data_IF_315475413549
#
_entry.id   IF_315475413549
#
_cell.length_a   1.000
_cell.length_b   1.000
_cell.length_c   1.000
_cell.angle_alpha   90.00
_cell.angle_beta   90.00
_cell.angle_gamma   90.00
#
_symmetry.space_group_name_H-M   'P 1'
#
loop_
_entity.id
_entity.type
_entity.pdbx_description
1 polymer ?
#
# COMPACT_ATOMS: atom_id res chain seq x y z
N UNK A 1 -7.59 -0.45 -22.30
CA UNK A 1 -6.27 -1.56 -22.04
C UNK A 1 -5.42 -0.73 -21.47
N UNK A 2 -4.69 0.62 -21.92
CA UNK A 2 -3.45 1.32 -21.38
C UNK A 2 -4.19 1.80 -20.12
N UNK A 3 -5.16 2.72 -19.79
CA UNK A 3 -5.60 3.14 -18.61
C UNK A 3 -5.84 2.45 -17.37
N UNK A 4 -6.05 0.49 -17.40
CA UNK A 4 -5.99 -0.13 -16.70
C UNK A 4 -4.36 -0.76 -16.13
N UNK A 5 -3.45 -0.70 -17.24
CA UNK A 5 -2.04 -1.22 -17.40
C UNK A 5 -1.23 0.34 -16.43
N UNK A 6 -1.81 1.58 -16.72
CA UNK A 6 -0.81 2.68 -15.94
C UNK A 6 -1.78 2.72 -14.69
N UNK A 7 -2.97 2.39 -14.13
CA UNK A 7 -3.52 2.35 -12.99
C UNK A 7 -2.36 1.24 -12.08
N UNK A 8 -2.99 0.13 -12.84
CA UNK A 8 -2.20 -0.97 -11.77
C UNK A 8 -0.47 -0.91 -11.90
N UNK A 9 0.17 -0.62 -12.56
CA UNK A 9 1.67 -0.27 -12.52
C UNK A 9 1.93 0.99 -11.66
N UNK A 10 1.74 2.02 -12.50
CA UNK A 10 2.17 3.30 -12.12
C UNK A 10 1.57 3.94 -11.07
N UNK A 11 0.06 3.72 -10.77
CA UNK A 11 -0.41 4.22 -9.97
C UNK A 11 -0.53 3.73 -8.70
N UNK A 12 -0.71 2.40 -8.81
CA UNK A 12 -0.29 1.66 -7.29
C UNK A 12 0.66 1.85 -6.30
N UNK A 13 2.15 1.44 -7.43
CA UNK A 13 3.24 1.47 -7.07
C UNK A 13 3.68 3.11 -6.74
N UNK A 14 3.14 3.91 -7.22
CA UNK A 14 2.89 5.29 -6.75
C UNK A 14 3.10 5.84 -4.96
N UNK A 15 1.68 4.67 -5.02
CA UNK A 15 1.09 4.73 -3.65
C UNK A 15 1.29 4.10 -2.85
N UNK A 16 2.06 2.85 -2.77
CA UNK A 16 3.02 1.76 -1.97
C UNK A 16 4.04 2.55 -1.76
N UNK A 17 4.61 3.35 -2.52
CA UNK A 17 5.64 4.10 -2.04
C UNK A 17 5.60 5.30 -1.21
N UNK A 18 4.65 6.04 -1.87
CA UNK A 18 4.44 7.20 -0.78
C UNK A 18 3.54 6.78 0.83
N UNK A 19 3.45 5.85 0.82
CA UNK A 19 2.98 5.37 2.19
C UNK A 19 3.62 4.93 3.33
N UNK A 20 4.95 3.65 2.10
CA UNK A 20 6.01 3.19 2.84
C UNK A 20 6.97 4.39 2.92
N UNK A 21 7.43 5.24 2.02
CA UNK A 21 8.12 6.47 2.29
C UNK A 21 7.73 7.27 3.74
N UNK A 22 6.67 7.70 3.61
CA UNK A 22 6.15 8.51 4.67
C UNK A 22 6.51 7.79 5.97
N UNK A 23 6.19 6.40 6.33
CA UNK A 23 6.27 5.39 7.50
C UNK A 23 8.08 5.65 7.82
N UNK A 24 8.46 5.19 6.71
CA UNK A 24 10.35 5.28 7.14
C UNK A 24 10.90 6.80 7.17
N UNK A 25 10.26 7.89 7.19
CA UNK A 25 10.97 9.28 7.39
C UNK A 25 11.18 9.68 6.19
N UNK A 26 11.14 9.44 4.84
CA UNK A 26 11.21 10.16 3.71
C UNK A 26 9.72 11.42 3.00
N UNK A 27 11.01 12.11 3.00
CA UNK A 27 9.69 13.16 2.50
C UNK A 27 9.52 13.62 0.87
N UNK A 28 10.37 12.48 -0.06
CA UNK A 28 10.03 12.41 -1.45
C UNK A 28 10.42 10.95 -1.63
N UNK A 29 9.61 10.30 -2.89
CA UNK A 29 9.40 9.08 -3.16
C UNK A 29 11.15 8.66 -4.06
N UNK A 30 11.84 9.36 -4.75
CA UNK A 30 12.92 8.85 -4.83
C UNK A 30 13.90 8.98 -3.87
N UNK A 31 13.80 9.41 -2.42
CA UNK A 31 14.45 9.07 -1.34
C UNK A 31 13.67 7.50 -1.00
N UNK A 32 12.87 7.47 -0.86
CA UNK A 32 12.28 5.84 -0.71
C UNK A 32 12.72 4.59 -1.55
N UNK A 33 12.75 5.22 -2.68
CA UNK A 33 13.67 4.09 -3.50
C UNK A 33 14.92 4.45 -3.42
N UNK A 34 15.64 5.23 -2.86
CA UNK A 34 17.30 4.86 -2.41
C UNK A 34 17.52 3.49 -0.96
N UNK A 35 16.15 3.30 -0.45
CA UNK A 35 16.17 2.31 0.40
C UNK A 35 15.92 0.82 -0.27
N UNK A 36 17.21 0.19 -0.51
CA UNK A 36 17.11 -1.02 -1.22
C UNK A 36 16.16 -2.26 -1.02
N UNK A 37 15.24 -2.23 0.49
CA UNK A 37 14.28 -2.77 0.79
C UNK A 37 12.77 -2.00 0.18
N UNK A 38 12.62 -1.13 -0.05
CA UNK A 38 11.42 -0.17 -0.68
C UNK A 38 11.29 -0.42 -1.60
N UNK A 39 12.55 -0.22 -2.72
CA UNK A 39 12.83 -0.11 -3.87
C UNK A 39 12.67 -1.98 -4.62
N UNK A 40 13.44 -2.85 -4.03
CA UNK A 40 12.17 -4.47 -4.22
C UNK A 40 11.12 -4.75 -4.03
N UNK A 41 10.82 -4.39 -3.27
CA UNK A 41 9.29 -4.40 -2.44
C UNK A 41 8.40 -3.51 -3.63
N UNK A 42 8.52 -2.80 -4.16
CA UNK A 42 7.82 -1.86 -5.32
C UNK A 42 7.73 -2.51 -6.47
N UNK A 43 9.13 -3.42 -6.62
CA UNK A 43 9.48 -3.96 -7.97
C UNK A 43 8.35 -5.54 -7.93
N UNK A 44 8.41 -6.04 -6.88
CA UNK A 44 8.24 -7.40 -6.44
C UNK A 44 7.13 -7.65 -6.60
N UNK A 45 6.50 -6.21 -5.71
CA UNK A 45 5.19 -6.28 -5.73
C UNK A 45 3.91 -6.20 -7.17
N UNK A 46 4.70 -5.29 -7.86
CA UNK A 46 4.01 -5.39 -8.90
C UNK A 46 4.46 -6.40 -10.05
N UNK A 47 5.68 -6.98 -9.73
CA UNK A 47 5.86 -7.93 -11.08
C UNK A 47 5.30 -9.36 -10.55
N UNK A 48 5.35 -9.82 -9.11
CA UNK A 48 4.49 -10.98 -8.71
C UNK A 48 3.71 -11.49 -8.64
N UNK A 49 2.93 -10.23 -8.24
CA UNK A 49 1.35 -9.98 -8.02
C UNK A 49 0.18 -9.14 -8.82
N UNK A 50 0.79 -7.78 -9.60
CA UNK A 50 -0.03 -7.42 -10.22
C UNK A 50 0.31 -8.26 -11.20
N UNK A 51 1.24 -7.92 -12.00
CA UNK A 51 1.73 -7.93 -13.70
C UNK A 51 0.31 -9.45 -13.85
N UNK A 52 1.00 -10.47 -13.19
CA UNK A 52 0.22 -11.83 -13.31
C UNK A 52 -1.51 -11.96 -13.85
N UNK A 53 -1.68 -10.54 -12.93
CA UNK A 53 -3.34 -10.48 -13.14
C UNK A 53 -3.52 -9.17 -13.91
N UNK A 54 -2.93 -9.00 -14.43
CA UNK A 54 -3.09 -7.68 -15.50
C UNK A 54 -2.72 -7.95 -16.93
N UNK A 55 -4.41 -7.43 -17.68
CA UNK A 55 -4.62 -7.90 -18.66
C UNK A 55 -3.00 -6.78 -19.61
N UNK A 56 -2.22 -7.15 -19.98
CA UNK A 56 -1.30 -6.27 -20.94
C UNK A 56 -1.47 -6.61 -22.01
N UNK A 57 -1.33 -5.68 -23.07
CA UNK A 57 -1.59 -5.17 -24.34
C UNK A 57 -0.33 -5.98 -24.79
N UNK A 58 -0.68 -6.88 -26.03
CA UNK A 58 0.25 -8.07 -26.50
C UNK A 58 1.86 -6.72 -27.04
N UNK A 59 0.93 -5.58 -27.88
CA UNK A 59 1.83 -4.34 -28.07
C UNK A 59 3.11 -3.92 -27.00
N UNK A 60 2.83 -4.67 -25.67
CA UNK A 60 4.21 -4.02 -25.18
C UNK A 60 4.22 -5.16 -23.59
N UNK A 61 5.20 -5.01 -23.06
CA UNK A 61 5.85 -5.71 -21.95
C UNK A 61 5.61 -4.82 -20.55
N UNK A 62 4.63 -5.89 -19.99
CA UNK A 62 4.24 -5.40 -19.32
C UNK A 62 5.67 -5.29 -17.86
N UNK A 63 6.64 -6.15 -18.09
CA UNK A 63 8.08 -5.47 -17.08
C UNK A 63 8.71 -4.77 -17.76
N UNK A 64 8.68 -4.36 -18.73
CA UNK A 64 9.30 -2.78 -19.12
C UNK A 64 8.80 -1.89 -18.67
N UNK A 65 6.96 -1.81 -18.52
CA UNK A 65 6.25 -0.79 -18.02
C UNK A 65 6.51 -0.50 -17.04
N UNK A 66 6.97 -1.55 -16.00
CA UNK A 66 7.19 -1.79 -14.49
C UNK A 66 8.43 -0.83 -14.27
N UNK A 67 9.68 -1.39 -14.97
CA UNK A 67 11.07 -0.81 -14.99
C UNK A 67 10.68 0.60 -15.12
N UNK A 68 10.39 0.87 -16.37
CA UNK A 68 10.00 2.73 -16.84
C UNK A 68 9.40 3.10 -15.55
N UNK A 69 8.48 3.10 -15.13
CA UNK A 69 7.71 3.77 -14.11
C UNK A 69 9.02 3.87 -12.64
N UNK A 70 9.39 2.87 -12.44
CA UNK A 70 10.26 3.00 -11.31
C UNK A 70 11.55 3.71 -11.60
N UNK A 71 12.10 3.73 -12.64
CA UNK A 71 12.88 4.80 -13.20
C UNK A 71 12.91 6.33 -13.31
N UNK A 72 11.23 6.14 -13.59
CA UNK A 72 10.98 7.94 -13.65
C UNK A 72 10.78 8.36 -12.11
N UNK A 73 10.27 7.42 -11.86
CA UNK A 73 9.78 7.53 -9.93
C UNK A 73 11.61 7.69 -9.33
N UNK A 74 12.66 7.19 -9.54
CA UNK A 74 14.23 7.75 -9.03
C UNK A 74 14.34 9.11 -9.76
N UNK A 75 13.31 9.78 -10.76
CA UNK A 75 14.30 11.26 -11.23
C UNK A 75 14.42 12.23 -9.75
N UNK A 76 15.14 12.88 -9.64
CA UNK A 76 15.38 13.37 -8.84
C UNK A 76 14.99 14.75 -8.97
N UNK A 77 14.90 15.33 -10.11
CA UNK A 77 14.97 16.47 -10.49
C UNK A 77 13.69 16.93 -11.10
N UNK A 78 12.66 15.86 -10.80
CA UNK A 78 11.19 16.15 -10.61
C UNK A 78 10.48 15.34 -9.32
N UNK A 79 10.59 15.77 -7.88
CA UNK A 79 10.56 15.21 -6.80
C UNK A 79 8.92 15.55 -6.27
N UNK A 80 8.60 13.91 -6.21
CA UNK A 80 6.76 13.80 -5.86
C UNK A 80 7.08 13.55 -4.22
N UNK A 81 6.45 14.54 -3.65
CA UNK A 81 6.32 14.65 -2.06
C UNK A 81 5.44 13.56 -1.55
N UNK A 82 6.02 12.84 -0.48
CA UNK A 82 4.91 11.34 -0.02
C UNK A 82 3.87 12.25 0.08
N UNK A 83 3.76 13.10 1.10
CA UNK A 83 2.71 13.56 1.20
C UNK A 83 1.22 14.06 0.67
N UNK A 84 2.05 14.54 -0.40
CA UNK A 84 0.45 15.22 -1.60
C UNK A 84 0.77 13.89 -2.58
N UNK A 85 1.20 13.07 -2.70
CA UNK A 85 1.08 12.02 -3.31
C UNK A 85 0.25 10.68 -2.71
N UNK A 86 0.12 10.39 -1.20
CA UNK A 86 -0.52 9.97 -0.12
C UNK A 86 -2.37 11.19 0.27
N UNK A 87 -2.51 12.29 -0.60
CA UNK A 87 -3.61 12.98 -0.70
C UNK A 87 -4.62 11.51 -1.30
N UNK A 88 -5.67 12.06 -0.60
CA UNK A 88 -6.99 11.26 -0.80
C UNK A 88 -6.85 10.05 -0.91
N UNK A 89 -5.79 9.30 -0.33
CA UNK A 89 -5.07 8.23 0.08
C UNK A 89 -6.31 6.73 -0.36
N UNK A 90 -7.10 7.08 1.05
CA UNK A 90 -8.42 6.11 1.10
C UNK A 90 -9.81 5.68 -0.32
N UNK A 91 -9.48 6.94 -1.24
CA UNK A 91 -10.22 7.30 -2.28
C UNK A 91 -9.37 6.22 -3.29
N UNK A 92 -7.85 5.86 -3.55
CA UNK A 92 -6.68 6.29 -4.13
C UNK A 92 -6.61 4.57 -4.60
N UNK A 93 -6.48 4.01 -3.18
CA UNK A 93 -6.34 2.37 -2.78
C UNK A 93 -7.89 1.70 -3.67
N UNK A 94 -8.74 2.21 -3.71
CA UNK A 94 -10.01 1.45 -4.26
C UNK A 94 -9.77 1.23 -5.04
N UNK A 95 -9.31 2.05 -5.82
CA UNK A 95 -9.02 1.77 -7.67
C UNK A 95 -8.21 1.03 -8.34
N UNK A 96 -7.16 1.37 -7.57
CA UNK A 96 -5.54 1.03 -7.90
C UNK A 96 -5.34 -0.42 -7.16
N UNK A 97 -5.54 -0.75 -6.01
CA UNK A 97 -5.39 -1.74 -5.39
C UNK A 97 -6.24 -3.09 -5.07
N UNK A 98 -7.21 -2.64 -4.55
CA UNK A 98 -8.41 -3.78 -4.58
C UNK A 98 -8.61 -4.88 -5.56
N UNK A 99 -8.98 -4.20 -6.26
CA UNK A 99 -9.23 -5.26 -7.56
C UNK A 99 -8.32 -6.46 -8.22
N UNK A 100 -6.94 -5.66 -8.16
CA UNK A 100 -5.76 -6.66 -7.91
C UNK A 100 -5.20 -8.03 -7.31
N UNK A 101 -6.00 -7.35 -5.88
CA UNK A 101 -5.97 -8.25 -4.31
C UNK A 101 -6.71 -9.16 -5.53
N UNK A 102 -8.34 -9.15 -5.25
CA UNK A 102 -9.24 -9.94 -5.64
C UNK A 102 -8.59 -10.50 -6.64
N UNK A 103 -8.20 -10.19 -7.78
CA UNK A 103 -8.11 -11.10 -9.17
C UNK A 103 -7.02 -12.22 -8.88
N UNK A 104 -5.27 -11.48 -7.86
CA UNK A 104 -4.88 -12.56 -7.55
C UNK A 104 -5.14 -13.47 -6.47
N UNK A 105 -6.20 -13.45 -5.66
CA UNK A 105 -6.66 -14.15 -4.50
C UNK A 105 -7.32 -15.22 -5.30
N UNK A 106 -8.51 -14.92 -6.64
CA UNK A 106 -9.27 -15.89 -7.20
C UNK A 106 -8.68 -16.70 -8.08
N UNK A 107 -7.32 -16.19 -8.50
CA UNK A 107 -6.37 -17.12 -9.17
C UNK A 107 -5.46 -17.84 -8.20
N UNK A 108 -5.64 -18.30 -6.93
CA UNK A 108 -4.56 -19.01 -6.24
C UNK A 108 -3.54 -18.05 -5.77
N UNK A 109 -2.84 -16.91 -6.58
CA UNK A 109 -2.01 -16.26 -7.25
C UNK A 109 -1.58 -16.06 -5.67
N UNK A 110 0.12 -15.61 -5.02
CA UNK A 110 0.61 -15.17 -4.17
C UNK A 110 0.05 -13.67 -3.80
N UNK A 111 0.16 -13.36 -2.86
CA UNK A 111 -0.91 -12.02 -2.43
C UNK A 111 -0.14 -11.50 -1.09
N UNK A 112 1.22 -12.06 -0.81
CA UNK A 112 1.67 -11.50 0.66
C UNK A 112 2.49 -10.13 0.39
N UNK A 113 2.83 -9.44 -0.57
CA UNK A 113 3.25 -8.21 -1.01
C UNK A 113 1.71 -7.36 -0.96
N UNK A 114 0.97 -7.92 -1.26
CA UNK A 114 -0.24 -6.82 -1.53
C UNK A 114 -1.02 -6.59 0.01
N UNK A 115 -0.83 -8.18 0.79
CA UNK A 115 -1.16 -7.66 2.22
C UNK A 115 -0.45 -6.71 2.72
N UNK A 116 1.02 -6.70 3.01
CA UNK A 116 2.25 -5.61 3.23
C UNK A 116 1.82 -4.41 3.05
N UNK A 117 1.16 -4.37 1.45
CA UNK A 117 0.95 -2.87 1.31
C UNK A 117 -0.41 -2.36 1.81
N UNK A 118 -1.79 -3.30 1.70
CA UNK A 118 -3.10 -2.76 2.77
C UNK A 118 -2.76 -2.13 4.58
N UNK A 119 -1.77 -2.95 4.86
CA UNK A 119 -1.14 -3.13 6.22
C UNK A 119 -0.46 -1.67 6.45
N UNK A 120 0.45 -1.49 5.66
CA UNK A 120 1.46 0.33 5.20
C UNK A 120 0.74 0.99 5.04
N UNK A 121 -0.93 1.23 4.36
CA UNK A 121 -1.50 2.38 4.20
C UNK A 121 -2.44 2.40 5.32
N UNK A 122 -2.73 1.38 6.15
CA UNK A 122 -3.36 1.60 7.52
C UNK A 122 -2.76 2.45 8.65
N UNK A 123 -1.18 1.69 8.62
CA UNK A 123 -0.45 2.60 9.45
C UNK A 123 0.12 3.72 8.89
N UNK A 124 0.37 4.11 7.55
CA UNK A 124 0.08 5.40 7.19
C UNK A 124 -0.96 6.36 7.71
N UNK A 125 -2.34 5.97 7.58
CA UNK A 125 -3.38 6.87 8.50
C UNK A 125 -3.06 6.95 9.99
N UNK A 126 -2.84 6.02 10.00
CA UNK A 126 -2.49 6.07 12.02
C UNK A 126 -1.77 7.40 12.07
N UNK A 127 -0.74 7.14 11.46
CA UNK A 127 0.66 7.56 11.90
C UNK A 127 0.73 9.35 11.00
N UNK A 128 0.03 9.08 10.14
CA UNK A 128 -0.30 11.04 9.61
C UNK A 128 -1.21 11.73 10.30
N UNK A 129 -2.46 10.77 11.03
CA UNK A 129 -3.34 11.58 12.05
C UNK A 129 -2.83 11.69 13.45
N UNK A 130 -1.62 11.22 13.81
CA UNK A 130 -1.05 11.59 14.97
C UNK A 130 -0.31 12.53 14.84
N UNK A 131 0.44 13.01 14.09
CA UNK A 131 1.19 14.12 12.91
C UNK A 131 0.40 15.46 12.31
N UNK A 132 -0.98 15.30 12.47
CA UNK A 132 -1.64 16.21 11.88
C UNK A 132 -1.48 16.62 10.51
N UNK A 133 -0.85 15.20 10.09
CA UNK A 133 -0.45 15.51 8.19
C UNK A 133 -1.25 14.47 7.28
N UNK A 134 -2.01 14.43 7.91
CA UNK A 134 -3.13 13.45 6.97
C UNK A 134 -4.03 14.35 6.65
N UNK A 135 -3.96 14.56 4.50
CA UNK A 135 -4.80 15.24 3.77
C UNK A 135 -5.61 14.04 3.17
N UNK A 136 -6.65 13.60 3.39
CA UNK A 136 -7.91 12.61 3.36
C UNK A 136 -9.50 13.26 3.42
N UNK A 137 -10.16 12.79 2.24
CA UNK A 137 -11.97 13.65 2.98
C UNK A 137 -12.24 12.39 4.06
N UNK A 138 -11.78 11.48 4.53
CA UNK A 138 -12.01 10.51 5.41
C UNK A 138 -11.47 10.90 6.81
N UNK A 139 -10.43 11.95 6.45
CA UNK A 139 -9.21 12.13 7.98
C UNK A 139 -10.21 12.46 9.28
N UNK A 140 -11.78 13.25 9.40
CA UNK A 140 -12.40 13.15 10.14
C UNK A 140 -13.10 11.98 10.77
N UNK A 141 -13.44 11.09 9.65
CA UNK A 141 -13.95 9.78 10.38
C UNK A 141 -12.81 8.62 10.73
N UNK A 142 -12.21 8.85 10.27
CA UNK A 142 -10.64 8.15 10.57
C UNK A 142 -10.32 8.51 11.96
N UNK A 143 -10.05 9.93 12.23
CA UNK A 143 -9.73 10.27 13.91
C UNK A 143 -10.86 9.77 14.55
N UNK A 144 -12.10 9.95 14.38
CA UNK A 144 -13.30 9.25 15.08
C UNK A 144 -13.19 7.84 15.41
N UNK A 145 -12.37 6.71 14.79
CA UNK A 145 -12.18 5.35 14.69
C UNK A 145 -11.46 5.38 15.65
N UNK A 146 -10.15 5.90 15.91
CA UNK A 146 -9.19 6.44 16.77
C UNK A 146 -9.65 6.76 18.17
N UNK A 147 -10.43 7.40 18.32
CA UNK A 147 -10.70 8.17 19.28
C UNK A 147 -12.03 6.99 20.41
N UNK A 148 -12.27 6.09 19.66
CA UNK A 148 -13.02 4.91 20.28
C UNK A 148 -12.22 3.92 20.47
N UNK A 149 -10.92 3.63 20.07
CA UNK A 149 -9.96 2.98 20.98
C UNK A 149 -9.31 3.10 21.77
N UNK A 150 -9.62 4.16 22.55
CA UNK A 150 -9.24 4.91 23.74
C UNK A 150 -9.23 4.27 25.08
N UNK A 151 -8.34 2.84 24.77
CA UNK A 151 -8.27 2.05 26.50
C UNK A 151 -6.73 2.04 26.33
N UNK A 152 -6.51 2.10 27.41
CA UNK A 152 -4.27 1.78 27.61
C UNK A 152 -3.61 1.26 26.65
N UNK A 153 -4.54 0.78 25.52
CA UNK A 153 -3.56 -0.63 24.68
C UNK A 153 -4.42 0.18 23.49
N UNK A 154 -4.41 0.60 22.39
CA UNK A 154 -4.34 0.55 20.72
C UNK A 154 -4.51 -1.39 20.63
N UNK A 155 -5.92 -1.47 20.22
CA UNK A 155 -6.10 -2.19 19.40
C UNK A 155 -6.10 -2.05 17.92
N UNK A 156 -4.96 -2.59 17.44
CA UNK A 156 -4.31 -2.59 16.18
C UNK A 156 -5.01 -3.22 15.32
N UNK A 157 -5.45 -4.23 15.52
CA UNK A 157 -6.43 -5.17 14.60
C UNK A 157 -7.50 -4.31 14.30
N UNK A 158 -8.50 -3.90 15.12
CA UNK A 158 -9.33 -3.53 15.28
C UNK A 158 -10.27 -2.13 14.65
N UNK A 159 -8.51 -1.22 14.81
CA UNK A 159 -8.31 -0.05 13.84
C UNK A 159 -8.37 -0.24 12.66
N UNK A 160 -6.94 -1.53 12.41
CA UNK A 160 -6.77 -1.20 10.79
C UNK A 160 -8.37 -1.78 9.89
N UNK A 161 -9.07 -2.94 10.46
CA UNK A 161 -10.46 -3.01 10.07
C UNK A 161 -11.29 -1.98 10.08
N UNK A 162 -11.55 -1.25 10.81
CA UNK A 162 -12.32 0.23 10.21
C UNK A 162 -11.63 1.47 9.79
N UNK A 163 -10.52 1.09 9.45
CA UNK A 163 -9.95 2.20 8.37
C UNK A 163 -10.06 1.54 7.10
N UNK A 164 -10.01 0.38 6.92
CA UNK A 164 -10.37 -0.64 5.52
C UNK A 164 -11.65 -0.28 5.45
N UNK A 165 -12.93 -0.25 6.32
CA UNK A 165 -14.50 -0.56 6.19
C UNK A 165 -14.43 1.31 5.86
N UNK A 166 -14.02 2.06 6.36
CA UNK A 166 -14.21 3.65 5.79
C UNK A 166 -13.72 3.70 4.29
N UNK A 167 -12.76 2.81 3.57
CA UNK A 167 -12.03 3.12 2.56
C UNK A 167 -12.50 1.86 2.00
N UNK A 168 -14.17 1.52 2.24
CA UNK A 168 -14.94 0.51 1.83
C UNK A 168 -14.60 -0.73 0.84
N UNK A 169 -13.42 -1.23 1.90
CA UNK A 169 -12.72 -2.58 1.54
C UNK A 169 -14.28 -3.85 1.72
N UNK A 170 -15.09 -3.38 2.09
CA UNK A 170 -15.96 -4.81 2.81
C UNK A 170 -16.88 -5.14 1.39
N UNK A 171 -16.86 -3.98 0.43
CA UNK A 171 -17.55 -4.22 -0.82
C UNK A 171 -16.07 -5.42 -1.97
N UNK A 172 -15.64 -5.75 -1.41
CA UNK A 172 -14.46 -6.34 -2.43
C UNK A 172 -14.33 -7.93 -1.28
N UNK A 173 -13.96 -9.20 -2.54
CA UNK A 173 -13.78 -10.52 -1.81
C UNK A 173 -12.42 -10.56 -0.99
N UNK A 174 -11.74 -10.05 -0.87
CA UNK A 174 -10.28 -9.84 -0.10
C UNK A 174 -10.05 -9.21 1.78
N UNK A 175 -11.43 -8.57 1.27
CA UNK A 175 -11.32 -8.50 2.87
C UNK A 175 -12.57 -9.50 3.78
N UNK A 176 -13.38 -9.95 3.33
CA UNK A 176 -13.90 -11.53 3.49
C UNK A 176 -12.51 -12.79 3.41
N UNK A 177 -11.66 -12.97 3.02
CA UNK A 177 -10.89 -13.62 2.76
C UNK A 177 -9.69 -13.74 3.73
N UNK A 178 -9.94 -14.86 4.90
CA UNK A 178 -9.87 -14.68 6.28
C UNK A 178 -8.07 -14.73 6.29
N UNK A 179 -7.35 -16.04 5.72
CA UNK A 179 -5.90 -15.86 5.42
C UNK A 179 -5.25 -14.76 5.08
N UNK A 180 -5.86 -13.80 4.07
CA UNK A 180 -5.27 -12.86 3.51
C UNK A 180 -5.24 -11.81 4.65
N UNK A 181 -6.79 -11.86 5.24
CA UNK A 181 -6.73 -10.41 6.68
C UNK A 181 -6.09 -10.80 7.58
N UNK A 182 -5.66 -12.20 7.95
CA UNK A 182 -4.40 -12.79 8.94
C UNK A 182 -3.33 -11.98 8.35
N UNK A 183 -2.70 -12.32 7.42
CA UNK A 183 -1.53 -11.53 6.79
C UNK A 183 -1.63 -9.94 6.82
N UNK A 184 -2.78 -9.50 6.33
CA UNK A 184 -2.50 -8.06 6.85
C UNK A 184 -2.14 -7.39 8.27
N UNK A 185 -3.24 -8.18 9.16
CA UNK A 185 -3.12 -8.21 10.10
C UNK A 185 -1.74 -8.46 11.38
N UNK A 186 -1.13 -8.96 10.91
CA UNK A 186 0.36 -9.73 11.86
C UNK A 186 1.29 -8.68 10.53
N UNK A 187 0.92 -7.93 9.72
CA UNK A 187 1.98 -7.18 8.76
C UNK A 187 1.45 -6.37 9.77
N UNK A 188 0.47 -4.92 9.75
CA UNK A 188 0.14 -4.50 10.45
C UNK A 188 0.98 -3.93 12.25
N UNK A 189 0.62 -4.93 12.57
CA UNK A 189 1.02 -5.26 14.60
C UNK A 189 2.59 -5.15 14.07
N UNK A 190 3.40 -5.71 13.13
CA UNK A 190 4.54 -5.61 12.90
C UNK A 190 5.15 -4.44 12.32
N UNK A 191 4.78 -3.92 11.57
CA UNK A 191 5.50 -2.34 11.28
C UNK A 191 4.42 -1.43 12.30
N UNK A 192 3.69 -1.39 13.03
CA UNK A 192 3.41 -0.33 14.09
C UNK A 192 4.40 -1.25 15.57
N UNK A 193 5.13 -1.72 15.66
CA UNK A 193 6.50 -1.97 16.53
C UNK A 193 7.61 -2.27 16.09
N UNK A 194 7.86 -2.67 14.63
CA UNK A 194 9.52 -2.57 14.15
C UNK A 194 9.48 -1.01 12.91
N UNK A 195 8.49 -0.26 12.66
CA UNK A 195 8.90 0.21 11.50
C UNK A 195 8.66 -0.52 10.13
N UNK A 196 8.49 0.03 9.13
CA UNK A 196 8.07 -0.24 7.87
C UNK A 196 9.05 -1.50 7.11
N UNK A 197 10.86 -1.09 7.45
CA UNK A 197 11.38 -1.82 6.86
C UNK A 197 11.92 -2.82 7.48
N UNK A 198 12.18 -3.01 8.87
CA UNK A 198 12.20 -4.40 9.75
C UNK A 198 10.93 -5.17 9.43
N UNK A 199 10.00 -4.56 9.60
CA UNK A 199 8.68 -5.55 9.56
C UNK A 199 8.24 -6.37 7.62
N UNK A 200 9.37 -5.88 7.02
CA UNK A 200 9.86 -6.50 5.86
C UNK A 200 10.07 -7.95 5.66
N UNK A 201 11.06 -8.00 6.65
CA UNK A 201 12.13 -8.88 7.01
C UNK A 201 11.38 -10.24 8.00
N UNK A 202 10.77 -9.07 8.87
CA UNK A 202 10.22 -9.90 9.98
C UNK A 202 8.87 -10.93 9.53
N UNK A 203 8.19 -10.50 8.30
CA UNK A 203 7.06 -10.96 7.75
C UNK A 203 7.28 -11.69 6.01
N UNK A 204 8.69 -11.90 6.19
CA UNK A 204 9.27 -12.55 4.76
C UNK A 204 8.79 -12.07 3.66
N UNK A 205 8.22 -10.92 3.73
CA UNK A 205 8.11 -10.06 2.53
C UNK A 205 8.97 -10.34 1.09
N UNK A 206 9.99 -10.17 1.23
CA UNK A 206 11.54 -10.29 0.23
C UNK A 206 12.03 -11.50 0.10
N UNK A 207 11.81 -12.40 0.65
CA UNK A 207 12.32 -13.67 0.44
C UNK A 207 11.93 -14.29 -1.37
#
# INVERSE_FOLDING_TARGET
PFEKVKLRFLNASHSMLAAMGYLAGDQFIHEALRRSSLALFAEQALKLNVLPVTHVPSTMSGTTYIDEVLARFRNHNLPYAVLQVGTDSSQKIQQRWFPAIDDALRVGGASNYMAFAVATWASFIRKALEQNDLNDPLAEAFAHSSAIDNTDTTDYPALMHSYLRLAGAQRFDFYHHRAFMDKVTQCHISIERLGVEQALSANQILR
#
